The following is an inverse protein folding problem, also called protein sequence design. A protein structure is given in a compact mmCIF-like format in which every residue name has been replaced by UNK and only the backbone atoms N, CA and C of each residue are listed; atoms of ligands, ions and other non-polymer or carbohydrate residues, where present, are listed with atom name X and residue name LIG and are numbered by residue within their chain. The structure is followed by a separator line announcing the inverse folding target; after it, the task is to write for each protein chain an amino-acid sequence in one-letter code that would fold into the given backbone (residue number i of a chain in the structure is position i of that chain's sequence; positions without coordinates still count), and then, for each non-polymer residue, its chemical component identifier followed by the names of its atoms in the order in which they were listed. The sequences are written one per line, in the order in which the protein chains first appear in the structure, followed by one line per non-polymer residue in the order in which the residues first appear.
data_IF_350347970800
#
_entry.id   IF_350347970800
#
_cell.length_a   1.000
_cell.length_b   1.000
_cell.length_c   1.000
_cell.angle_alpha   90.00
_cell.angle_beta   90.00
_cell.angle_gamma   90.00
#
_symmetry.space_group_name_H-M   'P 1'
#
loop_
_entity.id
_entity.type
_entity.pdbx_description
1 polymer ?
#
# COMPACT_ATOMS: atom_id res chain seq x y z
N UNK A 1 -0.46 16.30 -16.32
CA UNK A 1 0.24 14.90 -16.91
C UNK A 1 -0.10 14.11 -16.34
N UNK A 2 -1.30 13.25 -16.43
CA UNK A 2 -1.87 11.89 -15.74
C UNK A 2 -0.45 10.95 -15.31
N UNK A 3 -0.14 10.64 -14.27
CA UNK A 3 0.30 9.72 -14.02
C UNK A 3 0.03 8.38 -14.81
N UNK A 4 0.88 7.64 -15.85
CA UNK A 4 -0.14 6.34 -16.53
C UNK A 4 0.21 5.28 -15.60
N UNK A 5 0.79 5.41 -14.49
CA UNK A 5 0.50 4.36 -13.50
C UNK A 5 -0.79 4.16 -12.64
N UNK A 6 -1.27 5.41 -12.63
CA UNK A 6 -1.90 5.76 -11.95
C UNK A 6 -3.37 5.60 -12.85
N UNK A 7 -3.45 5.62 -14.14
CA UNK A 7 -4.19 5.01 -15.20
C UNK A 7 -4.07 4.04 -15.46
N UNK A 8 -3.41 3.29 -15.42
CA UNK A 8 -3.48 1.53 -15.52
C UNK A 8 -3.81 1.10 -13.72
N UNK A 9 -3.60 1.58 -12.89
CA UNK A 9 -4.39 0.95 -11.77
C UNK A 9 -5.67 1.34 -12.06
N UNK A 10 -6.49 2.22 -12.49
CA UNK A 10 -7.63 2.70 -12.36
C UNK A 10 -8.40 1.45 -13.14
N UNK A 11 -7.96 1.37 -14.45
CA UNK A 11 -8.43 0.68 -15.46
C UNK A 11 -8.93 -0.63 -14.72
N UNK A 12 -7.82 -1.37 -13.98
CA UNK A 12 -8.08 -2.50 -13.20
C UNK A 12 -9.10 -2.34 -12.32
N UNK A 13 -8.63 -1.38 -11.56
CA UNK A 13 -9.79 -1.49 -10.45
C UNK A 13 -11.19 -0.75 -10.71
N UNK A 14 -11.34 -0.58 -12.12
CA UNK A 14 -12.91 -0.27 -12.89
C UNK A 14 -13.24 -1.88 -13.35
N UNK A 15 -12.21 -2.73 -13.90
CA UNK A 15 -12.93 -3.71 -14.31
C UNK A 15 -12.96 -4.92 -13.00
N UNK A 16 -12.41 -4.97 -11.95
CA UNK A 16 -12.48 -6.06 -11.18
C UNK A 16 -12.78 -5.81 -10.08
N UNK A 17 -12.79 -4.61 -9.70
CA UNK A 17 -13.31 -3.96 -7.72
C UNK A 17 -14.68 -2.77 -8.30
N UNK A 18 -14.65 -2.70 -9.69
CA UNK A 18 -16.13 -1.60 -9.99
C UNK A 18 -15.82 -0.41 -9.27
N UNK A 19 -14.50 0.13 -8.91
CA UNK A 19 -14.44 1.66 -8.72
C UNK A 19 -13.86 2.00 -9.70
N UNK A 20 -14.40 3.40 -9.84
CA UNK A 20 -14.43 4.38 -10.96
C UNK A 20 -13.69 5.71 -10.78
N UNK A 21 -12.97 5.73 -9.45
CA UNK A 21 -11.98 6.64 -9.42
C UNK A 21 -11.42 6.92 -7.97
N UNK A 22 -10.03 7.05 -7.46
CA UNK A 22 -9.47 6.99 -6.12
C UNK A 22 -9.80 8.34 -5.57
N UNK A 23 -10.44 8.99 -6.20
CA UNK A 23 -11.02 10.60 -5.29
C UNK A 23 -11.68 10.47 -4.40
N UNK A 24 -11.84 10.80 -3.30
CA UNK A 24 -12.55 10.86 -2.16
C UNK A 24 -13.67 12.31 -2.57
N UNK A 25 -14.92 11.18 -1.78
CA UNK A 25 -16.14 12.00 -2.72
C UNK A 25 -16.65 12.93 -0.85
N UNK A 26 -16.76 12.23 0.06
CA UNK A 26 -16.76 12.78 1.12
C UNK A 26 -17.95 12.15 1.96
N UNK A 27 -18.30 11.24 0.70
CA UNK A 27 -19.75 10.35 1.58
C UNK A 27 -19.62 8.65 1.58
N UNK A 28 -19.35 8.06 2.46
CA UNK A 28 -19.37 7.07 3.03
C UNK A 28 -19.84 5.55 2.13
N UNK A 29 -20.90 5.85 1.62
CA UNK A 29 -21.61 5.03 0.36
C UNK A 29 -20.65 4.71 -0.95
N UNK A 30 -19.91 6.11 -1.13
CA UNK A 30 -19.69 6.32 -2.27
C UNK A 30 -18.13 5.76 -1.93
N UNK A 31 -17.68 5.96 -0.99
CA UNK A 31 -15.78 5.87 -0.28
C UNK A 31 -15.25 4.72 -0.43
N UNK A 32 -16.85 4.04 0.96
CA UNK A 32 -16.25 2.33 1.08
C UNK A 32 -17.41 1.38 0.35
N UNK A 33 -16.43 0.13 -0.07
CA UNK A 33 -16.86 -0.31 -1.09
C UNK A 33 -16.83 -1.77 -0.41
N UNK A 34 -18.17 -2.67 -0.36
CA UNK A 34 -17.83 -4.24 -0.07
C UNK A 34 -17.10 -5.22 -1.23
N UNK A 35 -16.50 -5.54 -0.86
CA UNK A 35 -15.71 -5.85 -2.07
C UNK A 35 -15.51 -7.62 -1.75
N UNK A 36 -15.44 -8.50 -2.62
CA UNK A 36 -15.18 -10.05 -2.59
C UNK A 36 -13.77 -9.92 -2.62
N UNK A 37 -13.20 -11.17 -1.70
CA UNK A 37 -12.03 -11.49 -1.65
C UNK A 37 -11.62 -12.26 -2.67
N UNK A 38 -12.34 -12.88 -3.83
CA UNK A 38 -12.15 -13.50 -5.19
C UNK A 38 -11.83 -12.25 -6.28
N UNK A 39 -12.29 -10.79 -6.12
CA UNK A 39 -12.23 -9.95 -6.79
C UNK A 39 -10.99 -8.85 -6.72
N UNK A 40 -10.49 -8.74 -5.09
CA UNK A 40 -9.70 -8.08 -4.91
C UNK A 40 -8.41 -9.11 -5.51
N UNK A 41 -8.24 -10.91 -5.38
CA UNK A 41 -7.44 -11.41 -5.93
C UNK A 41 -7.03 -11.33 -7.32
N UNK A 42 -8.41 -11.13 -8.23
CA UNK A 42 -8.50 -10.91 -9.57
C UNK A 42 -7.15 -9.65 -9.87
N UNK A 43 -7.85 -8.81 -9.30
CA UNK A 43 -7.25 -7.46 -9.50
C UNK A 43 -5.73 -7.16 -9.25
N UNK A 44 -5.54 -7.95 -8.07
CA UNK A 44 -3.77 -8.02 -7.74
C UNK A 44 -3.03 -8.93 -8.58
N UNK A 45 -3.66 -10.01 -9.09
CA UNK A 45 -3.30 -10.83 -10.20
C UNK A 45 -3.31 -9.90 -12.03
N UNK A 46 -3.89 -9.14 -12.17
CA UNK A 46 -3.73 -8.40 -13.14
C UNK A 46 -2.86 -7.27 -12.89
N UNK A 47 -2.76 -6.76 -12.13
CA UNK A 47 -1.71 -5.97 -11.63
C UNK A 47 -0.41 -6.40 -12.03
N UNK A 48 -0.26 -7.70 -11.41
CA UNK A 48 1.30 -8.34 -12.35
C UNK A 48 1.31 -8.75 -13.41
N UNK A 49 0.68 -8.73 -13.86
CA UNK A 49 0.50 -9.33 -15.66
C UNK A 49 0.80 -7.93 -15.93
N UNK A 50 0.26 -6.99 -15.59
CA UNK A 50 0.47 -5.37 -16.91
C UNK A 50 1.88 -5.23 -16.06
N UNK A 51 2.61 -5.87 -15.36
CA UNK A 51 4.24 -4.96 -15.00
C UNK A 51 4.22 -4.40 -13.33
N UNK A 52 2.74 -4.25 -12.72
CA UNK A 52 2.82 -3.63 -11.72
C UNK A 52 3.33 -4.41 -10.55
N UNK A 53 4.98 -4.49 -10.61
CA UNK A 53 5.77 -5.17 -9.29
C UNK A 53 5.24 -4.24 -7.57
N UNK A 54 5.08 -4.34 -7.28
CA UNK A 54 5.06 -4.46 -6.14
C UNK A 54 6.19 -4.67 -5.36
N UNK A 55 7.31 -4.10 -5.51
CA UNK A 55 8.75 -4.30 -4.96
C UNK A 55 8.33 -4.32 -3.14
N UNK A 56 8.67 -5.42 -2.25
CA UNK A 56 8.63 -5.24 -1.12
C UNK A 56 9.96 -4.47 -0.66
N UNK A 57 9.81 -3.21 -1.15
CA UNK A 57 10.12 -2.23 0.15
C UNK A 57 8.71 -1.61 0.49
N UNK A 58 8.51 -2.10 1.65
CA UNK A 58 7.95 -1.67 2.87
C UNK A 58 8.55 0.11 3.08
N UNK A 59 8.31 0.68 2.03
CA UNK A 59 8.14 2.62 2.47
C UNK A 59 7.45 2.64 1.91
N UNK A 60 6.14 2.31 2.88
CA UNK A 60 4.81 2.92 3.86
C UNK A 60 5.42 2.82 4.88
N UNK A 61 6.11 3.67 5.83
CA UNK A 61 5.77 4.07 7.09
C UNK A 61 6.40 2.69 7.98
N UNK A 62 7.88 2.43 7.86
CA UNK A 62 8.43 2.25 9.47
C UNK A 62 8.27 3.48 10.00
N UNK A 63 7.72 3.22 11.48
CA UNK A 63 8.21 4.79 12.25
C UNK A 63 9.48 4.41 12.74
N UNK A 64 10.53 5.56 12.63
CA UNK A 64 11.84 5.53 12.65
C UNK A 64 12.16 5.73 13.91
N UNK A 65 11.35 4.50 14.63
CA UNK A 65 11.93 4.01 16.00
C UNK A 65 12.60 2.57 16.14
N UNK A 66 12.92 1.83 15.34
CA UNK A 66 13.09 0.44 14.76
C UNK A 66 14.88 0.53 15.44
N UNK A 67 15.56 1.47 14.99
CA UNK A 67 16.75 1.87 14.92
C UNK A 67 17.10 2.56 16.38
N UNK A 68 16.35 2.98 16.97
CA UNK A 68 16.77 4.01 18.43
C UNK A 68 16.66 2.49 19.21
N UNK A 69 16.20 1.53 19.48
CA UNK A 69 16.45 0.37 20.50
C UNK A 69 17.69 -0.14 20.13
N UNK A 70 18.39 -0.50 18.91
CA UNK A 70 19.85 -1.22 19.02
C UNK A 70 21.04 0.21 19.58
N UNK A 71 20.45 1.10 19.44
CA UNK A 71 21.85 1.74 19.98
C UNK A 71 21.68 2.33 21.62
N UNK A 72 19.78 2.02 22.07
CA UNK A 72 19.89 2.15 23.62
C UNK A 72 20.23 1.06 24.32
N UNK A 73 20.38 -0.16 24.02
CA UNK A 73 21.06 -1.41 24.44
C UNK A 73 22.88 -1.16 24.50
N UNK A 74 23.12 -0.80 23.28
CA UNK A 74 25.01 -0.67 23.54
C UNK A 74 25.33 0.92 24.66
N UNK A 75 24.50 1.02 25.16
CA UNK A 75 24.87 2.45 26.46
C UNK A 75 24.82 1.66 27.51
N UNK A 76 23.78 0.77 27.54
CA UNK A 76 23.94 0.37 29.29
C UNK A 76 24.48 -1.00 29.33
N UNK A 77 25.54 -1.45 28.32
CA UNK A 77 26.42 -2.30 28.84
C UNK A 77 27.99 -1.91 28.92
N UNK A 78 28.30 -0.06 29.01
CA UNK A 78 29.39 0.35 28.78
C UNK A 78 29.15 0.95 30.63
N UNK A 79 28.43 1.04 31.15
CA UNK A 79 28.59 1.77 32.73
C UNK A 79 28.22 1.06 33.56
N UNK A 80 29.19 -0.43 33.67
CA UNK A 80 28.82 -1.11 35.00
C UNK A 80 30.47 -1.05 35.85
N UNK A 81 31.30 -0.19 36.29
CA UNK A 81 32.36 -0.49 36.71
C UNK A 81 32.32 0.71 38.01
#
# INVERSE_FOLDING_TARGET
MSDAHIELLLAIAREDLGIETFELTGKPSADFRIVSVDDIYRALEAAYDAGLVVGHSVTRGLPAGADAMRHAMEECDAGGQ
#
